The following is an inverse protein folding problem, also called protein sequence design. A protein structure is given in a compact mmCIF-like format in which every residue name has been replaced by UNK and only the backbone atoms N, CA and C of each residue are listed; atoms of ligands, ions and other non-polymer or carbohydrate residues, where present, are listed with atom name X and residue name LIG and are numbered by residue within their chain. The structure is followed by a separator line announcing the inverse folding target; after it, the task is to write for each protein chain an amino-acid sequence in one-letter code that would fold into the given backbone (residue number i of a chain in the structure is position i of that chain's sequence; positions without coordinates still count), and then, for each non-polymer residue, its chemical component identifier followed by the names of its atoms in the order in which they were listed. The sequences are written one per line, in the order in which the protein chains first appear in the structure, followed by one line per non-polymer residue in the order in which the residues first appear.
data_IF_430039293153
#
_entry.id   IF_430039293153
#
_cell.length_a   1.000
_cell.length_b   1.000
_cell.length_c   1.000
_cell.angle_alpha   90.00
_cell.angle_beta   90.00
_cell.angle_gamma   90.00
#
_symmetry.space_group_name_H-M   'P 1'
#
loop_
_entity.id
_entity.type
_entity.pdbx_description
1 polymer ?
#
# COMPACT_ATOMS: atom_id res chain seq x y z
N UNK A 1 -28.15 28.41 9.14
CA UNK A 1 -27.16 27.28 10.53
C UNK A 1 -27.37 25.93 10.12
N UNK A 2 -26.10 25.72 10.40
CA UNK A 2 -26.33 23.93 10.72
C UNK A 2 -26.10 23.37 11.87
N UNK A 3 -27.02 22.54 12.91
CA UNK A 3 -26.63 22.05 14.06
C UNK A 3 -26.45 20.84 14.27
N UNK A 4 -25.92 20.18 15.46
CA UNK A 4 -25.55 18.59 15.60
C UNK A 4 -26.50 18.00 16.07
N UNK A 5 -27.16 16.94 15.55
CA UNK A 5 -28.12 15.71 16.06
C UNK A 5 -27.78 15.34 17.12
N UNK A 6 -28.45 15.50 18.08
CA UNK A 6 -28.31 14.95 19.31
C UNK A 6 -27.81 13.33 19.50
N UNK A 7 -28.38 12.71 18.18
CA UNK A 7 -28.36 10.89 18.11
C UNK A 7 -26.96 10.58 17.64
N UNK A 8 -26.95 11.49 15.89
CA UNK A 8 -26.18 10.44 15.68
C UNK A 8 -25.20 11.48 15.35
N UNK A 9 -24.59 12.78 15.63
CA UNK A 9 -23.82 13.59 15.69
C UNK A 9 -23.54 14.16 14.39
N UNK A 10 -23.98 14.06 13.14
CA UNK A 10 -24.13 14.69 11.93
C UNK A 10 -24.61 16.25 12.21
N UNK A 11 -24.03 16.81 11.62
CA UNK A 11 -24.72 18.19 11.07
C UNK A 11 -25.79 18.25 9.94
N UNK A 12 -26.61 18.71 10.81
CA UNK A 12 -28.53 19.05 9.73
C UNK A 12 -28.23 20.50 9.96
N UNK A 13 -29.47 20.88 8.69
CA UNK A 13 -30.05 21.81 8.72
C UNK A 13 -31.71 21.96 9.44
N UNK A 14 -31.70 22.26 10.35
CA UNK A 14 -32.70 22.46 11.24
C UNK A 14 -34.14 23.20 10.47
N UNK A 15 -34.84 22.31 10.28
CA UNK A 15 -36.61 23.18 9.80
C UNK A 15 -36.98 23.73 10.74
N UNK A 16 -36.96 23.10 12.07
CA UNK A 16 -37.68 23.75 13.22
C UNK A 16 -36.79 23.93 14.69
N UNK A 17 -37.54 23.74 15.93
CA UNK A 17 -36.74 23.07 16.92
C UNK A 17 -36.10 22.20 17.11
N UNK A 18 -36.44 21.47 15.69
CA UNK A 18 -36.41 19.55 16.12
C UNK A 18 -34.34 19.63 16.67
N UNK A 19 -34.07 18.88 17.51
CA UNK A 19 -32.68 18.43 18.06
C UNK A 19 -32.36 17.48 17.33
N UNK A 20 -33.26 16.35 16.40
CA UNK A 20 -32.71 15.89 15.66
C UNK A 20 -32.40 15.81 14.19
N UNK A 21 -31.94 15.27 13.94
CA UNK A 21 -32.33 15.14 12.12
C UNK A 21 -32.95 14.20 11.55
N UNK A 22 -33.59 14.72 10.70
CA UNK A 22 -34.36 13.81 9.76
C UNK A 22 -34.27 12.26 9.56
N UNK A 23 -33.31 12.05 9.51
CA UNK A 23 -32.94 10.62 9.34
C UNK A 23 -32.97 9.54 10.62
N UNK A 24 -32.87 10.28 11.86
CA UNK A 24 -33.00 9.97 13.26
C UNK A 24 -34.41 10.12 13.70
N UNK A 25 -35.32 11.18 13.15
CA UNK A 25 -36.84 11.11 13.42
C UNK A 25 -37.34 9.68 12.57
N UNK A 26 -36.92 9.43 11.33
CA UNK A 26 -37.66 8.31 10.50
C UNK A 26 -36.72 7.11 11.29
N UNK A 27 -35.78 7.07 11.96
CA UNK A 27 -35.49 5.63 12.79
C UNK A 27 -34.86 4.86 11.87
N UNK A 28 -33.71 5.57 11.14
CA UNK A 28 -32.83 5.10 10.23
C UNK A 28 -31.69 4.45 10.92
N UNK A 29 -30.45 3.33 10.59
CA UNK A 29 -29.59 2.45 11.48
C UNK A 29 -28.77 3.29 11.47
N UNK A 30 -28.29 4.24 12.48
CA UNK A 30 -27.01 5.29 12.73
C UNK A 30 -25.77 4.41 11.96
N UNK A 31 -24.79 4.62 11.31
CA UNK A 31 -23.70 4.33 10.12
C UNK A 31 -22.66 4.35 11.65
N UNK A 32 -22.08 3.29 12.14
CA UNK A 32 -21.21 3.42 12.93
C UNK A 32 -19.87 4.38 12.32
N UNK A 33 -19.45 4.87 13.58
CA UNK A 33 -18.30 6.00 13.36
C UNK A 33 -17.27 5.57 12.43
N UNK A 34 -16.31 5.29 11.73
CA UNK A 34 -15.04 5.04 11.16
C UNK A 34 -14.29 5.36 12.28
N UNK A 35 -13.61 3.88 12.56
CA UNK A 35 -12.44 3.84 13.21
C UNK A 35 -11.51 4.78 12.90
N UNK A 36 -10.77 5.25 14.09
CA UNK A 36 -9.29 6.19 13.53
C UNK A 36 -8.48 5.14 12.23
N UNK A 37 -8.50 4.09 13.02
CA UNK A 37 -7.80 2.99 11.91
C UNK A 37 -7.89 2.99 10.69
N UNK A 38 -9.20 3.05 9.94
CA UNK A 38 -10.35 2.98 9.16
C UNK A 38 -10.00 4.10 8.17
N UNK A 39 -10.09 5.27 8.68
CA UNK A 39 -10.02 6.60 8.14
C UNK A 39 -8.22 6.40 7.52
N UNK A 40 -7.42 6.52 8.57
CA UNK A 40 -6.14 6.04 8.18
C UNK A 40 -5.55 4.96 6.98
N UNK A 41 -6.11 4.07 7.09
CA UNK A 41 -6.00 3.62 5.56
C UNK A 41 -6.59 3.75 4.47
N UNK A 42 -7.73 4.19 4.64
CA UNK A 42 -8.26 4.80 3.42
C UNK A 42 -7.43 6.27 2.81
N UNK A 43 -6.81 7.02 3.66
CA UNK A 43 -5.96 8.39 3.52
C UNK A 43 -4.60 7.57 2.91
N UNK A 44 -3.95 6.29 3.46
CA UNK A 44 -3.06 6.03 3.06
C UNK A 44 -3.25 5.21 1.36
N UNK A 45 -4.18 3.94 1.63
CA UNK A 45 -4.88 3.41 -0.32
C UNK A 45 -4.75 4.91 -1.21
N UNK A 46 -5.46 6.00 -0.77
CA UNK A 46 -5.12 7.06 -1.22
C UNK A 46 -3.96 7.77 -1.66
N UNK A 47 -2.74 7.81 -0.65
CA UNK A 47 -1.77 8.07 -1.13
C UNK A 47 -1.30 7.06 -1.99
N UNK A 48 -1.30 5.83 -1.87
CA UNK A 48 -0.21 4.59 -2.81
C UNK A 48 -1.11 4.68 -3.87
N UNK A 49 -2.34 4.90 -4.55
CA UNK A 49 -2.79 5.14 -5.76
C UNK A 49 -2.43 5.84 -6.46
N UNK A 50 -2.63 6.93 -5.91
CA UNK A 50 -1.50 7.89 -6.61
C UNK A 50 -0.17 7.93 -7.10
N UNK A 51 0.55 7.65 -6.41
CA UNK A 51 1.77 7.02 -6.23
C UNK A 51 2.11 5.95 -7.15
N UNK A 52 1.22 4.73 -7.01
CA UNK A 52 1.23 4.19 -8.23
C UNK A 52 1.16 4.54 -9.55
N UNK A 53 -0.07 5.47 -9.69
CA UNK A 53 0.08 6.19 -11.34
C UNK A 53 1.25 6.72 -11.51
N UNK A 54 2.34 7.11 -10.95
CA UNK A 54 3.14 7.72 -11.60
C UNK A 54 4.51 7.06 -12.09
N UNK A 55 3.86 5.51 -11.99
CA UNK A 55 5.00 4.55 -12.48
C UNK A 55 3.97 3.95 -13.11
N UNK A 56 5.40 3.33 -14.23
CA UNK A 56 4.63 2.86 -15.98
C UNK A 56 4.42 0.91 -15.91
N UNK A 57 4.88 0.42 -14.92
CA UNK A 57 5.54 -1.19 -14.58
C UNK A 57 4.34 -1.28 -13.45
N UNK A 58 3.85 -2.12 -13.44
CA UNK A 58 3.10 -3.01 -11.70
C UNK A 58 3.73 -4.68 -12.29
N UNK A 59 4.71 -4.64 -10.87
CA UNK A 59 5.47 -6.28 -11.08
C UNK A 59 4.89 -6.78 -9.54
N UNK A 60 5.40 -7.98 -9.47
CA UNK A 60 6.00 -8.60 -8.36
C UNK A 60 7.29 -9.07 -8.22
N UNK A 61 7.57 -8.88 -6.79
CA UNK A 61 9.23 -8.71 -6.31
C UNK A 61 9.47 -10.51 -6.18
N UNK A 62 10.40 -10.99 -7.00
CA UNK A 62 10.75 -12.58 -7.44
C UNK A 62 11.04 -13.05 -5.97
N UNK A 63 11.38 -11.78 -4.85
CA UNK A 63 12.06 -12.51 -3.43
C UNK A 63 10.80 -12.57 -2.76
N UNK A 64 10.18 -11.68 -2.57
CA UNK A 64 9.19 -11.51 -1.28
C UNK A 64 7.44 -11.83 -1.77
N UNK A 65 7.36 -11.65 -2.93
CA UNK A 65 6.36 -11.79 -3.77
C UNK A 65 5.82 -10.72 -3.92
N UNK A 66 5.83 -9.74 -3.37
CA UNK A 66 4.79 -8.55 -3.12
C UNK A 66 4.66 -7.60 -4.72
N UNK A 67 3.69 -7.04 -4.39
CA UNK A 67 3.54 -6.32 -5.64
C UNK A 67 4.34 -4.71 -4.93
N UNK A 68 5.00 -4.11 -6.49
CA UNK A 68 5.56 -3.07 -6.55
C UNK A 68 5.16 -2.34 -7.84
N UNK A 69 5.98 -1.18 -7.95
CA UNK A 69 5.39 -0.28 -9.04
C UNK A 69 7.14 0.13 -9.44
N UNK A 70 7.17 0.24 -10.62
CA UNK A 70 8.53 0.99 -11.64
C UNK A 70 8.18 1.40 -12.54
N UNK A 71 9.65 2.47 -13.04
CA UNK A 71 9.37 2.43 -14.35
C UNK A 71 10.62 1.73 -15.07
N UNK A 72 11.16 0.67 -14.50
CA UNK A 72 12.37 0.40 -15.03
C UNK A 72 11.60 -0.88 -15.68
N UNK A 73 11.88 -1.43 -17.02
CA UNK A 73 11.39 -2.36 -17.73
C UNK A 73 12.54 -3.98 -17.02
N UNK A 74 13.09 -3.75 -16.55
CA UNK A 74 13.99 -4.88 -16.19
C UNK A 74 14.16 -5.39 -14.41
N UNK A 75 13.45 -4.25 -13.83
CA UNK A 75 13.20 -4.32 -12.23
C UNK A 75 12.59 -5.39 -11.81
N UNK A 76 12.92 -6.40 -11.22
CA UNK A 76 12.29 -7.87 -10.83
C UNK A 76 11.97 -8.00 -9.54
N UNK A 77 12.78 -7.04 -8.63
CA UNK A 77 12.89 -6.82 -7.17
C UNK A 77 12.28 -5.61 -6.92
N UNK A 78 11.71 -5.73 -5.47
CA UNK A 78 11.13 -4.45 -4.73
C UNK A 78 12.26 -3.76 -4.24
N UNK A 79 11.84 -2.59 -3.88
CA UNK A 79 12.82 -1.51 -3.41
C UNK A 79 13.02 -1.96 -1.88
N UNK A 80 12.88 -2.96 -1.33
CA UNK A 80 12.78 -3.18 0.18
C UNK A 80 14.06 -3.82 0.56
N UNK A 81 15.31 -3.56 1.57
CA UNK A 81 16.24 -3.76 1.79
C UNK A 81 17.13 -5.18 1.80
N UNK A 82 15.51 -5.69 2.62
CA UNK A 82 15.62 -6.92 2.56
C UNK A 82 16.04 -7.91 1.38
N UNK A 83 15.38 -7.75 0.30
CA UNK A 83 14.91 -8.42 -0.76
C UNK A 83 16.75 -8.07 -2.14
N UNK A 84 17.03 -6.61 -1.65
CA UNK A 84 18.34 -5.77 -2.12
C UNK A 84 19.60 -6.65 -1.99
N UNK A 85 19.17 -6.61 -0.62
CA UNK A 85 20.55 -7.80 0.33
C UNK A 85 20.84 -9.21 -0.51
N UNK A 86 19.68 -9.47 -0.45
CA UNK A 86 19.12 -10.89 -0.50
C UNK A 86 20.05 -11.08 -1.81
N UNK A 87 19.51 -10.63 -3.13
CA UNK A 87 19.67 -10.45 -4.80
C UNK A 87 21.35 -10.22 -4.65
N UNK A 88 21.99 -9.02 -3.80
CA UNK A 88 23.42 -9.05 -4.12
C UNK A 88 24.21 -10.18 -3.76
N UNK A 89 23.46 -10.81 -2.34
CA UNK A 89 24.25 -12.13 -1.78
C UNK A 89 24.51 -12.66 -2.71
N UNK A 90 23.17 -13.51 -3.43
CA UNK A 90 23.30 -14.53 -4.27
C UNK A 90 24.08 -14.33 -5.62
N UNK A 91 23.85 -12.97 -6.34
CA UNK A 91 24.84 -12.44 -7.23
C UNK A 91 26.72 -12.11 -6.72
N UNK A 92 26.63 -11.89 -5.58
CA UNK A 92 28.42 -12.52 -5.09
C UNK A 92 28.57 -13.64 -5.34
N UNK A 93 27.44 -14.86 -4.53
CA UNK A 93 27.99 -16.31 -4.73
C UNK A 93 27.99 -16.73 -5.88
N UNK A 94 27.07 -16.65 -7.19
CA UNK A 94 26.81 -17.05 -8.67
C UNK A 94 28.36 -16.59 -9.22
N UNK A 95 29.17 -15.21 -8.81
CA UNK A 95 29.75 -14.83 -8.92
C UNK A 95 31.16 -15.93 -9.09
N UNK A 96 31.37 -15.76 -7.28
CA UNK A 96 32.58 -16.25 -7.04
C UNK A 96 32.62 -18.14 -7.24
N UNK A 97 31.38 -19.25 -7.23
CA UNK A 97 30.99 -20.28 -8.26
C UNK A 97 31.34 -19.92 -9.50
N UNK A 98 31.28 -19.41 -10.54
CA UNK A 98 31.52 -19.29 -11.78
C UNK A 98 33.50 -18.66 -11.95
N UNK A 99 33.86 -18.04 -11.02
CA UNK A 99 35.19 -18.02 -10.80
C UNK A 99 35.80 -18.88 -10.90
N UNK A 100 35.39 -19.64 -9.62
CA UNK A 100 35.96 -21.12 -9.42
C UNK A 100 35.78 -22.36 -10.31
N UNK A 101 34.90 -21.79 -11.17
CA UNK A 101 34.50 -22.76 -12.30
C UNK A 101 36.09 -23.07 -13.35
N UNK A 102 36.03 -21.79 -14.15
CA UNK A 102 36.91 -21.20 -15.07
C UNK A 102 38.76 -21.16 -14.45
N UNK A 103 38.42 -21.32 -13.52
CA UNK A 103 39.96 -21.75 -12.59
C UNK A 103 40.16 -23.27 -12.85
N UNK A 104 39.22 -24.05 -12.43
CA UNK A 104 39.23 -24.96 -12.78
C UNK A 104 39.64 -26.02 -14.31
N UNK A 105 39.08 -25.24 -14.97
CA UNK A 105 38.95 -25.58 -16.63
C UNK A 105 40.49 -24.82 -16.94
N UNK A 106 40.99 -23.43 -16.41
CA UNK A 106 42.01 -23.71 -16.91
C UNK A 106 43.10 -24.03 -16.28
N UNK A 107 43.43 -24.74 -15.54
CA UNK A 107 43.98 -26.02 -14.70
C UNK A 107 44.33 -27.24 -15.22
N UNK A 108 42.94 -27.47 -16.19
CA UNK A 108 42.49 -28.90 -16.56
C UNK A 108 42.93 -28.85 -18.40
N UNK A 109 43.42 -27.49 -19.13
CA UNK A 109 44.33 -27.44 -19.98
C UNK A 109 45.89 -27.40 -19.90
#
# INVERSE_FOLDING_TARGET
MQMKCHRCDKLFTPVRSEKHCPDCIEGKPIPKKRTVAEVRAEIQAKRDAEEAKKYKYERYCICCGKKFYTNKTNRVICSDYDCEEKMRIERLQTNRARYRANAKQKRAK
#
